data_IF_166335989401
#
_entry.id   IF_166335989401
#
_cell.length_a   1.000
_cell.length_b   1.000
_cell.length_c   1.000
_cell.angle_alpha   90.00
_cell.angle_beta   90.00
_cell.angle_gamma   90.00
#
_symmetry.space_group_name_H-M   'P 1'
#
loop_
_entity.id
_entity.type
_entity.pdbx_description
1 polymer ?
#
# COMPACT_ATOMS: atom_id res chain seq x y z
N UNK A 1 31.68 -6.56 9.95
CA UNK A 1 32.12 -5.05 9.88
C UNK A 1 30.21 -4.71 10.11
N UNK A 2 30.25 -3.78 10.99
CA UNK A 2 28.67 -3.33 11.02
C UNK A 2 28.98 -2.15 11.13
N UNK A 3 28.06 -1.79 9.91
CA UNK A 3 27.68 -0.21 9.41
C UNK A 3 26.52 0.55 10.38
N UNK A 4 26.62 1.22 10.95
CA UNK A 4 25.61 1.83 11.63
C UNK A 4 24.65 2.59 10.66
N UNK A 5 23.83 2.12 10.63
CA UNK A 5 22.42 2.90 10.21
C UNK A 5 22.06 4.32 10.23
N UNK A 6 22.14 5.01 8.99
CA UNK A 6 22.36 7.00 9.32
C UNK A 6 21.20 6.76 9.78
N UNK A 7 20.88 7.71 10.80
CA UNK A 7 19.19 8.09 11.60
C UNK A 7 18.26 8.41 10.39
N UNK A 8 17.62 7.67 9.73
CA UNK A 8 16.14 7.90 9.06
C UNK A 8 15.40 8.46 9.69
N UNK A 9 14.87 9.38 10.84
CA UNK A 9 13.74 9.71 11.46
C UNK A 9 12.84 10.16 11.31
N UNK A 10 13.49 11.89 10.41
CA UNK A 10 13.20 12.57 10.30
C UNK A 10 12.22 13.09 8.76
N UNK A 11 11.97 11.59 8.53
CA UNK A 11 11.61 11.24 6.97
C UNK A 11 10.39 10.45 7.34
N UNK A 12 10.22 9.60 8.61
CA UNK A 12 8.50 8.99 8.52
C UNK A 12 7.59 10.30 9.58
N UNK A 13 7.76 11.10 9.98
CA UNK A 13 7.00 11.91 10.96
C UNK A 13 6.13 12.86 9.15
N UNK A 14 7.18 13.53 8.42
CA UNK A 14 6.59 14.38 7.65
C UNK A 14 5.84 13.66 6.40
N UNK A 15 6.54 12.38 6.09
CA UNK A 15 5.25 11.58 5.10
C UNK A 15 4.38 11.02 6.12
N UNK A 16 3.98 10.79 7.05
CA UNK A 16 2.52 10.46 7.57
C UNK A 16 1.89 11.76 7.52
N UNK A 17 2.24 12.85 7.90
CA UNK A 17 1.22 13.96 7.49
C UNK A 17 1.05 14.00 6.33
N UNK A 18 1.80 14.16 5.10
CA UNK A 18 1.68 14.13 3.83
C UNK A 18 0.64 12.99 3.40
N UNK A 19 0.63 11.79 3.95
CA UNK A 19 -0.41 10.88 3.97
C UNK A 19 -1.93 11.35 4.28
N UNK A 20 -1.72 12.10 5.69
CA UNK A 20 -3.00 12.32 6.34
C UNK A 20 -3.90 13.28 6.00
N UNK A 21 -3.14 14.17 5.00
CA UNK A 21 -3.46 15.36 4.26
C UNK A 21 -4.46 14.84 2.87
N UNK A 22 -3.44 13.67 2.36
CA UNK A 22 -3.81 13.11 1.10
C UNK A 22 -5.24 12.15 1.44
N UNK A 23 -5.79 12.32 2.52
CA UNK A 23 -6.62 11.35 2.72
C UNK A 23 -8.11 12.56 2.65
N UNK A 24 -7.39 13.60 3.56
CA UNK A 24 -8.01 14.22 3.63
C UNK A 24 -9.28 15.02 2.77
N UNK A 25 -8.22 14.89 1.58
CA UNK A 25 -8.64 15.56 0.09
C UNK A 25 -9.99 14.34 -0.81
N UNK A 26 -10.20 13.73 0.07
CA UNK A 26 -10.92 12.23 -0.81
C UNK A 26 -11.73 11.71 -0.12
N UNK A 27 -13.02 11.24 -0.94
CA UNK A 27 -14.09 10.79 -0.54
C UNK A 27 -13.92 9.67 0.45
N UNK A 28 -14.10 9.53 1.60
CA UNK A 28 -13.94 8.46 2.69
C UNK A 28 -14.95 7.33 2.70
N UNK A 29 -15.68 8.12 1.83
CA UNK A 29 -17.44 6.85 1.88
C UNK A 29 -16.98 6.38 0.40
N UNK A 30 -16.28 6.82 -0.48
CA UNK A 30 -15.70 5.93 -1.97
C UNK A 30 -15.27 4.85 -1.62
N UNK A 31 -15.49 3.66 -1.49
CA UNK A 31 -14.66 2.23 -1.44
C UNK A 31 -14.22 1.55 -2.50
N UNK A 32 -14.16 2.36 -3.33
CA UNK A 32 -14.27 2.19 -4.95
C UNK A 32 -12.64 3.13 -5.32
N UNK A 33 -12.37 4.66 -4.15
CA UNK A 33 -11.03 5.04 -4.91
C UNK A 33 -9.81 4.48 -3.90
N UNK A 34 -9.57 3.54 -4.54
CA UNK A 34 -8.77 2.26 -4.27
C UNK A 34 -7.20 2.80 -4.17
N UNK A 35 -6.88 3.83 -4.70
CA UNK A 35 -5.80 5.04 -5.11
C UNK A 35 -5.41 5.53 -3.63
N UNK A 36 -6.53 6.22 -2.90
CA UNK A 36 -6.09 7.15 -2.12
C UNK A 36 -6.84 6.86 -0.63
N UNK A 37 -7.58 5.85 -0.97
CA UNK A 37 -7.74 5.19 0.81
C UNK A 37 -6.58 4.50 1.54
N UNK A 38 -6.73 4.76 2.89
CA UNK A 38 -5.77 4.02 3.55
C UNK A 38 -5.60 2.57 3.37
N UNK A 39 -4.29 2.09 3.49
CA UNK A 39 -4.13 0.66 2.95
C UNK A 39 -3.94 0.56 1.39
N UNK A 40 -4.63 1.83 0.62
CA UNK A 40 -4.43 2.18 -0.85
C UNK A 40 -2.89 1.91 -1.28
N UNK A 41 -3.33 2.09 -2.79
CA UNK A 41 -2.14 2.05 -3.44
C UNK A 41 -1.01 3.44 -3.58
N UNK A 42 -1.18 4.37 -2.44
CA UNK A 42 -0.60 5.44 -2.91
C UNK A 42 0.23 5.46 -1.26
N UNK A 43 -0.74 4.78 -0.59
CA UNK A 43 -0.09 4.00 0.71
C UNK A 43 0.92 3.32 0.16
N UNK A 44 1.13 2.29 0.28
CA UNK A 44 1.81 1.60 -0.80
C UNK A 44 3.25 1.95 -1.40
N UNK A 45 3.04 2.78 -2.33
CA UNK A 45 3.91 3.84 -3.19
C UNK A 45 4.73 4.56 -2.08
N UNK A 46 4.27 5.16 -0.86
CA UNK A 46 4.94 6.19 0.03
C UNK A 46 5.25 4.76 0.85
N UNK A 47 5.06 3.93 1.00
CA UNK A 47 5.70 2.83 1.85
C UNK A 47 6.88 2.05 1.60
N UNK A 48 6.76 2.00 -0.04
CA UNK A 48 8.14 1.72 -0.82
C UNK A 48 9.24 2.48 -0.72
N UNK A 49 8.85 3.93 -1.57
CA UNK A 49 9.45 4.90 -1.19
C UNK A 49 10.47 4.68 0.07
N UNK A 50 10.16 4.81 1.11
CA UNK A 50 10.11 4.79 3.07
C UNK A 50 11.12 4.03 2.28
N UNK A 51 10.98 2.44 2.18
CA UNK A 51 11.92 1.49 2.82
C UNK A 51 12.99 1.18 1.61
N UNK A 52 12.86 1.87 0.41
CA UNK A 52 14.26 2.30 -0.30
C UNK A 52 14.69 3.27 0.07
N UNK A 53 14.33 4.58 0.70
CA UNK A 53 15.24 5.44 1.16
C UNK A 53 16.12 5.24 2.44
N UNK A 54 15.63 4.46 3.30
CA UNK A 54 16.24 3.81 4.86
C UNK A 54 16.84 2.50 4.30
N UNK A 55 16.72 1.79 3.63
CA UNK A 55 17.82 1.08 2.80
C UNK A 55 19.28 1.36 2.74
N UNK A 56 19.93 1.05 2.97
CA UNK A 56 21.60 1.48 2.83
C UNK A 56 21.88 1.34 0.98
N UNK A 57 22.40 1.86 0.22
CA UNK A 57 22.41 2.17 -0.74
C UNK A 57 22.76 0.50 -2.14
N UNK A 58 21.55 0.64 -3.12
CA UNK A 58 21.27 -0.60 -3.60
C UNK A 58 20.64 -1.77 -3.36
N UNK A 59 20.25 -1.11 -2.22
CA UNK A 59 19.66 -3.15 -1.75
C UNK A 59 17.53 -3.05 -1.84
N UNK A 60 17.27 -2.03 -2.49
CA UNK A 60 15.76 -1.65 -2.79
C UNK A 60 15.62 -1.32 -3.65
N UNK A 61 16.46 -1.47 -4.70
CA UNK A 61 16.15 -1.47 -6.36
C UNK A 61 15.26 -2.40 -6.82
N UNK A 62 14.33 -2.38 -6.93
CA UNK A 62 13.47 -3.45 -6.91
C UNK A 62 12.40 -2.67 -7.99
N UNK A 63 11.93 -3.34 -9.59
CA UNK A 63 10.47 -3.06 -10.02
C UNK A 63 9.27 -3.29 -9.42
N UNK A 64 8.63 -2.60 -9.16
CA UNK A 64 7.39 -2.77 -8.86
C UNK A 64 7.08 -2.55 -6.99
N UNK A 65 5.87 -2.46 -6.47
CA UNK A 65 5.52 -2.71 -5.08
C UNK A 65 6.10 -3.87 -3.98
N UNK A 66 5.42 -5.34 -4.80
CA UNK A 66 5.70 -6.73 -4.35
C UNK A 66 7.20 -6.53 -3.99
N UNK A 67 8.24 -6.39 -4.92
CA UNK A 67 9.31 -6.62 -4.93
C UNK A 67 9.89 -6.47 -4.18
N UNK A 68 9.73 -4.89 -4.19
CA UNK A 68 10.42 -3.85 -3.13
C UNK A 68 10.14 -4.33 -1.90
N UNK A 69 9.25 -4.65 -1.41
CA UNK A 69 9.02 -5.36 0.03
C UNK A 69 9.00 -6.30 0.09
N UNK A 70 9.38 -7.67 -0.61
CA UNK A 70 10.50 -8.79 -0.63
C UNK A 70 11.88 -8.57 -0.40
N UNK A 71 11.95 -7.78 -1.16
CA UNK A 71 13.67 -7.22 -0.96
C UNK A 71 13.76 -6.75 -0.08
N UNK A 72 12.96 -6.04 0.92
CA UNK A 72 13.33 -5.14 2.03
C UNK A 72 13.08 -6.34 3.35
N UNK A 73 11.97 -7.03 3.48
CA UNK A 73 12.25 -8.74 4.32
C UNK A 73 13.48 -8.98 4.57
N UNK A 74 14.00 -9.58 2.87
CA UNK A 74 14.91 -10.38 2.68
C UNK A 74 16.57 -9.75 3.72
N UNK A 75 16.53 -8.32 3.70
CA UNK A 75 17.84 -7.50 3.93
C UNK A 75 17.26 -7.27 5.77
N UNK A 76 15.78 -7.86 6.29
CA UNK A 76 15.62 -7.78 7.42
C UNK A 76 15.41 -6.18 7.90
N UNK A 77 14.60 -5.28 6.72
CA UNK A 77 14.42 -3.80 6.94
C UNK A 77 12.87 -3.88 7.46
N UNK A 78 12.14 -4.84 6.94
CA UNK A 78 10.82 -4.90 7.95
C UNK A 78 10.64 -6.60 7.89
N UNK A 79 9.60 -7.20 8.80
CA UNK A 79 9.63 -8.33 8.73
C UNK A 79 8.72 -9.33 7.88
N UNK A 80 8.41 -10.33 7.65
CA UNK A 80 8.04 -11.20 6.45
C UNK A 80 6.72 -11.07 6.41
N UNK A 81 5.76 -10.76 7.83
CA UNK A 81 4.74 -10.98 7.78
C UNK A 81 3.92 -9.36 7.14
N UNK A 82 4.54 -8.69 7.42
CA UNK A 82 4.70 -7.16 6.80
C UNK A 82 4.62 -7.39 5.19
N UNK A 83 5.63 -7.51 4.96
CA UNK A 83 5.95 -7.86 3.44
C UNK A 83 4.87 -8.63 2.92
N UNK A 84 4.57 -9.91 3.28
CA UNK A 84 3.29 -10.69 3.24
C UNK A 84 2.16 -9.68 2.66
N UNK A 85 1.86 -9.33 3.93
CA UNK A 85 0.58 -8.39 3.83
C UNK A 85 0.42 -7.19 2.86
N UNK A 86 1.57 -6.14 2.77
CA UNK A 86 1.98 -5.25 1.34
C UNK A 86 2.04 -6.02 0.29
N UNK A 87 2.83 -7.18 -0.26
CA UNK A 87 2.31 -7.58 -1.42
C UNK A 87 0.76 -7.90 -1.85
N UNK A 88 0.33 -8.74 -0.54
CA UNK A 88 -1.00 -8.54 -1.19
C UNK A 88 -1.70 -7.58 -1.35
N UNK A 89 -1.97 -6.27 -0.90
CA UNK A 89 -2.16 -5.48 -1.00
C UNK A 89 -1.90 -4.57 -2.20
N UNK A 90 -0.27 -5.00 -2.73
CA UNK A 90 0.01 -4.17 -4.06
C UNK A 90 -0.47 -4.93 -5.24
N UNK A 91 -0.83 -6.27 -5.18
CA UNK A 91 -1.47 -7.37 -5.95
C UNK A 91 -2.47 -6.78 -6.27
N UNK A 92 -3.68 -6.75 -5.38
CA UNK A 92 -5.42 -6.09 -5.11
C UNK A 92 -4.96 -5.15 -6.24
N UNK A 93 -4.86 -3.80 -5.10
CA UNK A 93 -4.49 -2.75 -6.11
C UNK A 93 -4.22 -2.28 -7.32
N UNK A 94 -2.89 -3.23 -7.94
CA UNK A 94 -2.45 -2.70 -9.08
C UNK A 94 -3.80 -3.66 -10.11
N UNK A 95 -4.39 -4.52 -9.61
CA UNK A 95 -5.80 -5.21 -10.66
C UNK A 95 -6.73 -4.49 -10.86
N UNK A 96 -7.22 -3.37 -9.93
CA UNK A 96 -8.40 -2.92 -9.65
C UNK A 96 -7.84 -1.78 -10.54
N UNK A 97 -6.71 -0.85 -10.19
CA UNK A 97 -6.41 0.24 -10.88
C UNK A 97 -6.05 0.43 -12.31
N UNK A 98 -5.66 -1.13 -12.44
CA UNK A 98 -5.34 -1.63 -14.49
C UNK A 98 -6.80 -1.87 -14.67
N UNK A 99 -7.82 -2.69 -14.01
CA UNK A 99 -8.92 -2.82 -14.46
C UNK A 99 -10.00 -1.81 -14.46
N UNK A 100 -9.49 -0.96 -13.75
CA UNK A 100 -10.75 0.55 -13.81
C UNK A 100 -9.85 1.12 -14.87
N UNK A 101 -8.63 1.71 -15.03
CA UNK A 101 -8.18 2.47 -16.38
C UNK A 101 -8.12 1.45 -17.43
N UNK A 102 -8.70 0.71 -17.86
CA UNK A 102 -8.84 -0.04 -19.04
C UNK A 102 -10.38 -0.43 -19.36
N UNK A 103 -11.58 -0.57 -17.95
CA UNK A 103 -12.92 -0.68 -18.32
C UNK A 103 -13.46 0.65 -18.04
N UNK A 104 -13.19 1.81 -17.80
CA UNK A 104 -13.55 2.93 -16.89
C UNK A 104 -12.73 4.23 -17.95
N UNK A 105 -13.49 5.36 -18.51
CA UNK A 105 -13.30 6.67 -18.91
C UNK A 105 -13.19 7.21 -17.84
N UNK A 106 -13.95 7.41 -16.73
CA UNK A 106 -13.98 7.82 -15.33
C UNK A 106 -14.06 6.75 -14.28
N UNK A 107 -14.39 7.82 -12.91
CA UNK A 107 -14.11 6.76 -12.05
C UNK A 107 -15.34 5.69 -11.67
N UNK A 108 -14.88 4.51 -11.37
CA UNK A 108 -15.62 3.17 -11.19
C UNK A 108 -17.09 2.94 -10.44
N UNK A 109 -18.37 2.53 -10.91
CA UNK A 109 -19.20 2.47 -10.29
C UNK A 109 -19.94 1.02 -10.74
N UNK A 110 -20.20 0.27 -9.55
CA UNK A 110 -19.89 -0.71 -9.43
C UNK A 110 -22.07 -1.30 -10.46
N UNK A 111 -22.77 -0.53 -10.12
CA UNK A 111 -23.93 -0.17 -11.21
C UNK A 111 -23.79 0.09 -12.83
N UNK A 112 -22.65 0.05 -13.11
CA UNK A 112 -22.27 0.88 -14.54
C UNK A 112 -21.58 -0.77 -15.15
N UNK A 113 -20.92 -1.32 -14.04
CA UNK A 113 -20.75 -2.63 -14.73
C UNK A 113 -21.39 -3.82 -15.23
N UNK A 114 -21.10 -4.26 -16.87
CA UNK A 114 -21.72 -5.43 -17.20
C UNK A 114 -21.68 -6.87 -16.25
N UNK A 115 -22.72 -7.80 -16.23
CA UNK A 115 -22.07 -9.07 -15.48
C UNK A 115 -20.83 -9.71 -15.93
N UNK A 116 -20.78 -9.58 -17.36
CA UNK A 116 -19.11 -10.15 -17.68
C UNK A 116 -17.78 -9.20 -16.65
N UNK A 117 -18.14 -7.89 -16.75
CA UNK A 117 -17.50 -7.12 -16.27
C UNK A 117 -16.85 -7.49 -14.59
N UNK A 118 -18.33 -7.77 -13.77
CA UNK A 118 -18.79 -8.00 -12.72
C UNK A 118 -17.78 -9.30 -12.07
N UNK A 119 -17.85 -10.60 -12.63
CA UNK A 119 -16.78 -11.49 -12.89
C UNK A 119 -15.72 -11.30 -13.00
N UNK A 120 -15.25 -10.87 -13.97
CA UNK A 120 -13.75 -10.74 -14.13
C UNK A 120 -12.95 -10.12 -12.87
N UNK A 121 -13.79 -8.87 -12.74
CA UNK A 121 -13.08 -7.90 -11.71
C UNK A 121 -12.91 -8.88 -10.65
N UNK A 122 -14.02 -9.71 -10.23
CA UNK A 122 -14.55 -10.25 -9.08
C UNK A 122 -13.18 -11.70 -8.78
N UNK A 123 -12.84 -12.35 -9.92
CA UNK A 123 -12.19 -13.05 -10.04
C UNK A 123 -10.48 -12.71 -10.07
N UNK A 124 -10.25 -11.75 -11.16
CA UNK A 124 -9.04 -11.13 -11.12
C UNK A 124 -8.51 -10.67 -9.52
N UNK A 125 -9.31 -10.43 -8.62
CA UNK A 125 -9.61 -9.67 -7.33
C UNK A 125 -9.30 -10.67 -6.17
N UNK A 126 -9.50 -12.10 -6.57
CA UNK A 126 -9.29 -13.00 -5.72
C UNK A 126 -10.83 -13.32 -4.79
N UNK A 127 -12.40 -12.41 -5.24
CA UNK A 127 -13.13 -12.39 -4.61
C UNK A 127 -14.11 -13.06 -5.17
N UNK A 128 -15.14 -13.83 -4.44
CA UNK A 128 -16.33 -14.32 -4.69
C UNK A 128 -17.43 -14.09 -5.50
N UNK A 129 -17.69 -13.11 -5.77
CA UNK A 129 -18.24 -11.62 -6.84
C UNK A 129 -17.44 -10.41 -6.35
N UNK A 130 -18.40 -9.38 -7.23
CA UNK A 130 -18.26 -7.81 -6.41
C UNK A 130 -18.65 -7.84 -5.84
N UNK A 131 -19.70 -8.12 -5.44
CA UNK A 131 -20.37 -7.73 -3.92
C UNK A 131 -19.40 -7.76 -2.74
N UNK A 132 -19.24 -9.27 -2.81
CA UNK A 132 -18.02 -9.76 -1.90
C UNK A 132 -16.37 -8.75 -1.70
N UNK A 133 -16.51 -8.37 -3.08
CA UNK A 133 -14.99 -7.49 -3.07
C UNK A 133 -14.83 -6.40 -2.38
N UNK A 134 -15.86 -5.63 -1.75
CA UNK A 134 -15.51 -4.56 -0.64
C UNK A 134 -15.19 -5.25 0.76
N UNK A 135 -15.50 -6.37 0.73
CA UNK A 135 -15.12 -7.15 1.88
C UNK A 135 -13.40 -7.01 2.46
N UNK A 136 -13.20 -7.85 0.97
CA UNK A 136 -11.56 -8.32 0.65
C UNK A 136 -11.03 -7.01 0.66
N UNK A 137 -11.55 -6.00 0.13
CA UNK A 137 -10.80 -4.39 -0.01
C UNK A 137 -10.33 -3.98 1.42
N UNK A 138 -11.38 -3.83 2.02
CA UNK A 138 -11.29 -3.41 3.11
C UNK A 138 -10.17 -3.96 4.29
N UNK A 139 -10.38 -5.34 4.43
CA UNK A 139 -9.80 -6.01 5.02
C UNK A 139 -8.08 -5.90 4.75
N UNK A 140 -8.10 -6.02 3.18
CA UNK A 140 -6.65 -5.75 2.75
C UNK A 140 -5.83 -4.40 3.14
N UNK A 141 -7.11 -3.08 2.91
CA UNK A 141 -6.66 -2.17 3.31
C UNK A 141 -6.15 -2.08 4.98
N UNK A 142 -7.12 -2.44 5.68
CA UNK A 142 -6.76 -2.44 7.15
C UNK A 142 -5.52 -3.06 7.20
N UNK A 143 -5.05 -3.95 7.07
CA UNK A 143 -3.69 -4.91 7.32
C UNK A 143 -2.60 -3.95 6.63
N UNK A 144 -2.52 -3.57 5.59
CA UNK A 144 -1.85 -2.76 4.89
C UNK A 144 -1.67 -0.80 5.47
N UNK A 145 -2.88 -0.53 6.05
CA UNK A 145 -2.65 0.99 6.58
C UNK A 145 -2.19 0.61 7.87
N UNK A 146 -2.07 -0.59 8.76
CA UNK A 146 -2.07 -0.70 10.14
C UNK A 146 0.01 -1.53 10.05
N UNK A 147 0.20 -1.50 8.86
CA UNK A 147 1.41 -1.70 8.53
C UNK A 147 2.17 -0.70 8.23
N UNK A 148 1.61 0.41 7.15
CA UNK A 148 2.50 1.36 6.68
C UNK A 148 2.57 2.04 8.20
N UNK A 149 1.47 2.36 8.91
CA UNK A 149 1.80 3.32 10.40
C UNK A 149 2.60 3.02 11.22
N UNK A 150 2.23 1.47 11.87
CA UNK A 150 3.43 1.41 12.15
C UNK A 150 5.19 1.64 11.66
N UNK A 151 5.49 1.34 10.65
CA UNK A 151 6.70 1.60 9.82
C UNK A 151 7.28 2.88 9.58
N UNK A 152 6.14 3.75 9.57
CA UNK A 152 6.40 5.54 9.26
C UNK A 152 6.47 5.59 11.03
N UNK A 153 5.60 5.34 11.91
CA UNK A 153 5.37 5.70 13.90
C UNK A 153 7.20 5.24 14.03
N UNK A 154 7.40 4.25 13.71
CA UNK A 154 9.05 3.41 14.30
C UNK A 154 10.43 4.22 13.95
N UNK A 155 9.56 4.93 12.11
CA UNK A 155 10.92 6.23 12.08
C UNK A 155 10.86 7.22 13.44
N UNK A 156 10.04 7.32 13.98
CA UNK A 156 9.72 8.88 14.95
C UNK A 156 9.95 8.47 16.30
N UNK A 157 10.34 7.27 16.56
CA UNK A 157 10.48 6.63 18.24
C UNK A 157 11.80 6.46 18.68
N UNK A 158 12.94 6.73 17.64
CA UNK A 158 14.19 6.54 18.24
C UNK A 158 14.96 7.75 18.40
N UNK A 159 13.94 8.78 19.32
CA UNK A 159 14.20 10.27 19.60
C UNK A 159 13.97 10.61 21.08
N UNK A 160 13.36 9.64 22.08
CA UNK A 160 12.85 10.37 23.27
C UNK A 160 13.46 10.03 24.12
N UNK A 161 14.86 9.51 23.77
CA UNK A 161 16.04 9.09 25.18
C UNK A 161 17.20 9.29 24.28
N UNK A 162 17.93 10.14 23.64
CA UNK A 162 19.22 11.15 23.99
C UNK A 162 19.17 12.79 23.89
#
# INVERSE_FOLDING_TARGET
MCIPARGGGAGGGRRRRARARSADRHDAADVWDVRHRPGGLADLELAAEYLQLIASEGAVAASGLAATFEAAAEQGVIDSRTATDLSRAAALWHNLDGLFRMACSDAFRPEMATPELQEVIADTCGAASLDALPHVMNDTAGRAAARVDAMLAGGSAAQAEM
#
